data_IF_615583850583
#
_entry.id   IF_615583850583
#
_cell.length_a   1.000
_cell.length_b   1.000
_cell.length_c   1.000
_cell.angle_alpha   90.00
_cell.angle_beta   90.00
_cell.angle_gamma   90.00
#
_symmetry.space_group_name_H-M   'P 1'
#
loop_
_entity.id
_entity.type
_entity.pdbx_description
1 polymer ?
#
# COMPACT_ATOMS: atom_id res chain seq x y z
N UNK A 1 11.39 -14.56 -9.50
CA UNK A 1 12.57 -14.61 -8.46
C UNK A 1 12.41 -14.81 -7.08
N UNK A 2 12.97 -15.70 -6.18
CA UNK A 2 12.74 -15.95 -4.65
C UNK A 2 13.00 -14.86 -4.21
N UNK A 3 12.62 -13.86 -2.99
CA UNK A 3 12.97 -13.26 -2.23
C UNK A 3 13.64 -13.86 -1.33
N UNK A 4 15.12 -13.56 -0.94
CA UNK A 4 15.61 -13.60 0.09
C UNK A 4 15.43 -14.08 1.34
N UNK A 5 15.28 -14.98 2.18
CA UNK A 5 14.74 -14.84 3.74
C UNK A 5 15.32 -13.69 4.28
N UNK A 6 16.32 -13.78 4.91
CA UNK A 6 16.61 -13.06 5.72
C UNK A 6 16.09 -11.03 5.42
N UNK A 7 15.68 -11.07 4.51
CA UNK A 7 14.84 -9.77 3.81
C UNK A 7 13.46 -10.26 4.31
N UNK A 8 12.86 -11.33 4.60
CA UNK A 8 11.64 -11.65 5.02
C UNK A 8 11.57 -11.40 6.53
N UNK A 9 12.76 -12.09 6.86
CA UNK A 9 12.40 -12.08 8.58
C UNK A 9 12.97 -10.14 8.76
N UNK A 10 13.99 -9.53 8.15
CA UNK A 10 13.69 -8.33 8.07
C UNK A 10 12.14 -7.49 8.40
N UNK A 11 11.59 -7.79 7.39
CA UNK A 11 10.56 -7.02 6.73
C UNK A 11 9.42 -7.71 8.08
N UNK A 12 9.35 -9.19 8.32
CA UNK A 12 8.94 -9.75 9.80
C UNK A 12 9.14 -9.08 11.01
N UNK A 13 10.16 -8.98 11.13
CA UNK A 13 10.59 -8.11 12.26
C UNK A 13 10.14 -6.50 12.59
N UNK A 14 10.16 -5.90 11.21
CA UNK A 14 9.54 -4.76 11.60
C UNK A 14 8.25 -4.59 11.69
N UNK A 15 6.94 -5.60 11.74
CA UNK A 15 5.73 -5.30 11.75
C UNK A 15 6.05 -5.94 12.71
N UNK A 16 6.71 -6.55 13.88
CA UNK A 16 6.20 -7.30 14.90
C UNK A 16 6.47 -6.33 16.07
N UNK A 17 6.18 -6.82 17.65
CA UNK A 17 5.71 -5.85 18.28
C UNK A 17 5.84 -4.13 18.58
N UNK A 18 4.94 -3.67 17.93
CA UNK A 18 4.84 -2.26 17.51
C UNK A 18 4.01 -1.87 18.64
N UNK A 19 4.72 -0.78 19.39
CA UNK A 19 3.71 0.28 20.36
C UNK A 19 3.78 1.72 20.14
N UNK A 20 2.68 2.29 19.51
CA UNK A 20 2.40 3.64 19.99
C UNK A 20 2.73 4.42 21.00
N UNK A 21 3.47 5.25 21.67
CA UNK A 21 3.61 5.66 22.88
C UNK A 21 2.75 7.27 22.23
N UNK A 22 2.22 7.76 23.36
CA UNK A 22 1.68 9.04 22.98
C UNK A 22 0.88 9.94 24.26
N UNK A 23 1.46 10.89 24.35
CA UNK A 23 0.42 11.61 25.54
C UNK A 23 -0.52 12.25 25.33
N UNK A 24 -1.41 12.26 26.26
CA UNK A 24 -2.91 12.73 25.99
C UNK A 24 -2.94 13.60 27.54
N UNK A 25 -4.12 13.91 27.48
CA UNK A 25 -4.37 15.36 29.10
C UNK A 25 -4.59 14.68 30.22
N UNK A 26 -4.44 13.11 30.25
CA UNK A 26 -5.02 12.11 31.51
C UNK A 26 -3.49 11.74 31.54
N UNK A 27 -2.12 12.13 30.75
CA UNK A 27 -1.19 11.18 30.77
C UNK A 27 -0.77 10.47 29.85
N UNK A 28 0.93 9.63 29.85
CA UNK A 28 0.74 9.07 28.87
C UNK A 28 0.36 7.64 28.36
N UNK A 29 0.00 7.36 27.13
CA UNK A 29 -0.92 6.18 26.91
C UNK A 29 -0.09 5.32 25.87
N UNK A 30 0.04 4.18 25.80
CA UNK A 30 0.46 3.15 24.67
C UNK A 30 -0.67 2.22 24.14
N UNK A 31 -0.77 2.32 22.68
CA UNK A 31 -1.41 1.86 21.50
C UNK A 31 -0.34 0.51 21.34
N UNK A 32 -0.86 -0.55 20.93
CA UNK A 32 -0.47 -1.71 20.00
C UNK A 32 -0.79 -1.58 18.48
N UNK A 33 -0.39 -1.12 18.23
CA UNK A 33 -0.43 -1.26 16.13
C UNK A 33 -0.25 -2.33 16.05
N UNK A 34 -1.78 -3.12 14.92
CA UNK A 34 -1.57 -4.02 14.65
C UNK A 34 -1.28 -4.28 13.38
N UNK A 35 -1.43 -3.46 12.37
CA UNK A 35 -2.09 -2.56 10.81
C UNK A 35 -0.74 -1.45 10.63
N UNK A 36 -0.94 -1.28 9.24
CA UNK A 36 0.00 -0.27 8.48
C UNK A 36 1.24 -0.38 8.93
N UNK A 37 1.97 0.83 8.57
CA UNK A 37 3.08 1.08 8.25
C UNK A 37 3.38 2.47 9.33
N UNK A 38 4.63 2.99 10.21
CA UNK A 38 4.47 4.35 10.66
C UNK A 38 4.87 5.30 9.06
N UNK A 39 4.06 6.44 10.05
CA UNK A 39 3.75 7.69 8.96
C UNK A 39 5.64 8.55 8.99
N UNK A 40 6.10 9.02 7.89
CA UNK A 40 7.67 9.21 7.40
C UNK A 40 8.39 8.17 7.65
N UNK A 41 7.72 6.42 7.70
CA UNK A 41 9.32 5.87 7.26
C UNK A 41 9.48 5.81 5.94
N UNK A 42 10.61 5.43 6.14
CA UNK A 42 11.47 5.30 4.86
C UNK A 42 11.14 3.89 3.69
N UNK A 43 10.64 2.66 4.26
CA UNK A 43 10.04 1.39 4.02
C UNK A 43 8.49 2.14 3.83
N UNK A 44 8.06 2.73 4.29
CA UNK A 44 6.79 2.96 4.05
C UNK A 44 5.73 2.98 2.46
N UNK A 45 6.46 3.50 1.45
CA UNK A 45 6.11 3.35 0.45
C UNK A 45 6.35 2.16 -0.52
N UNK A 46 7.42 1.64 -0.43
CA UNK A 46 7.73 0.40 -0.64
C UNK A 46 6.87 -0.54 -0.51
N UNK A 47 6.56 -0.46 0.83
CA UNK A 47 5.62 -1.63 1.48
C UNK A 47 4.37 -1.58 0.82
N UNK A 48 3.72 -0.13 0.86
CA UNK A 48 2.69 0.15 -0.06
C UNK A 48 2.52 -0.74 -1.49
N UNK A 49 3.59 -0.55 -2.15
CA UNK A 49 3.51 -1.05 -3.83
C UNK A 49 3.81 -2.37 -3.74
N UNK A 50 4.54 -2.98 -2.60
CA UNK A 50 4.40 -4.19 -2.65
C UNK A 50 3.11 -4.80 -1.94
N UNK A 51 2.20 -4.27 -1.31
CA UNK A 51 0.33 -5.06 -0.97
C UNK A 51 -0.29 -4.10 -1.98
N UNK A 52 -0.14 -2.95 -3.09
CA UNK A 52 -1.06 -2.87 -4.03
C UNK A 52 -0.64 -3.10 -5.43
N UNK A 53 0.86 -4.27 -5.34
CA UNK A 53 0.81 -4.98 -6.67
C UNK A 53 0.29 -5.70 -7.72
N UNK A 54 -0.67 -6.37 -6.88
CA UNK A 54 -1.67 -7.31 -7.32
C UNK A 54 -3.28 -6.28 -7.97
N UNK A 55 -3.18 -5.27 -7.12
CA UNK A 55 -4.66 -4.44 -7.87
C UNK A 55 -3.66 -3.53 -8.67
N UNK A 56 -3.09 -3.12 -8.95
CA UNK A 56 -2.00 -2.47 -10.16
C UNK A 56 -2.00 -4.09 -11.54
N UNK A 57 -1.84 -4.89 -11.05
CA UNK A 57 -1.70 -5.87 -12.13
C UNK A 57 -3.63 -6.45 -12.47
N UNK A 58 -4.47 -6.36 -12.11
CA UNK A 58 -5.80 -6.32 -12.84
C UNK A 58 -5.57 -6.01 -13.98
N UNK A 59 -6.08 -6.86 -14.78
CA UNK A 59 -6.53 -6.96 -16.82
C UNK A 59 -7.99 -6.25 -15.99
N UNK A 60 -8.02 -5.74 -17.27
CA UNK A 60 -9.70 -4.81 -17.52
C UNK A 60 -9.76 -5.35 -19.17
N UNK A 61 -9.12 -5.74 -19.58
CA UNK A 61 -8.94 -5.41 -21.27
C UNK A 61 -8.32 -4.57 -21.99
N UNK A 62 -8.59 -4.54 -23.04
CA UNK A 62 -7.83 -3.69 -24.04
C UNK A 62 -7.91 -2.32 -24.20
N UNK A 63 -9.43 -1.53 -23.22
CA UNK A 63 -10.02 -0.38 -23.29
C UNK A 63 -9.55 0.49 -21.70
N UNK A 64 -9.34 0.00 -21.09
CA UNK A 64 -8.99 -0.16 -19.71
C UNK A 64 -7.72 -0.14 -18.66
N UNK A 65 -7.04 1.21 -18.70
CA UNK A 65 -5.99 1.26 -17.27
C UNK A 65 -5.76 1.35 -16.70
N UNK A 66 -4.81 0.65 -15.58
CA UNK A 66 -4.94 1.11 -14.32
C UNK A 66 -3.58 2.01 -14.19
N UNK A 67 -3.39 3.40 -13.12
CA UNK A 67 -2.68 4.27 -12.94
C UNK A 67 -2.62 4.25 -11.66
N UNK A 68 -1.77 4.32 -11.04
CA UNK A 68 -1.75 4.47 -9.13
C UNK A 68 -0.60 5.43 -9.10
N UNK A 69 -0.63 6.12 -8.35
CA UNK A 69 0.23 6.95 -7.38
C UNK A 69 0.54 7.18 -6.28
N UNK A 70 1.12 6.83 -5.59
CA UNK A 70 1.00 6.49 -4.08
C UNK A 70 -0.50 5.86 -3.70
N UNK A 71 -1.39 6.30 -2.71
CA UNK A 71 -2.28 5.61 -2.56
C UNK A 71 -3.24 5.90 -3.32
N UNK A 72 -3.19 7.17 -4.13
CA UNK A 72 -3.85 7.23 -5.10
C UNK A 72 -4.01 5.97 -6.75
N UNK A 73 -5.46 5.82 -7.23
CA UNK A 73 -5.34 4.97 -8.32
C UNK A 73 -6.52 5.34 -9.29
N UNK A 74 -5.98 5.33 -10.53
CA UNK A 74 -7.34 6.19 -11.96
C UNK A 74 -7.55 5.01 -12.22
N UNK A 75 -8.39 4.82 -13.35
CA UNK A 75 -9.06 3.82 -13.88
C UNK A 75 -9.19 4.77 -15.26
N UNK A 76 -8.66 4.81 -16.39
CA UNK A 76 -8.80 5.02 -17.48
C UNK A 76 -9.24 4.40 -18.53
N UNK A 77 -10.45 4.36 -19.11
CA UNK A 77 -11.25 3.93 -19.82
C UNK A 77 -11.68 4.11 -21.17
N UNK A 78 -11.28 3.68 -22.56
CA UNK A 78 -11.71 4.30 -23.47
C UNK A 78 -12.83 3.50 -24.16
N UNK A 79 -14.26 4.72 -24.50
CA UNK A 79 -15.37 3.71 -25.41
C UNK A 79 -15.15 4.59 -26.42
N UNK A 80 -15.74 3.60 -27.39
CA UNK A 80 -16.02 4.27 -29.16
C UNK A 80 -17.59 4.15 -29.11
N UNK A 81 -18.28 5.57 -29.11
CA UNK A 81 -19.91 5.56 -29.75
C UNK A 81 -19.54 5.65 -31.31
N UNK A 82 -19.96 4.27 -31.55
CA UNK A 82 -20.32 3.97 -33.39
C UNK A 82 -21.59 4.83 -33.44
N UNK A 83 -22.69 5.76 -32.79
CA UNK A 83 -23.75 6.11 -33.22
C UNK A 83 -23.96 8.02 -33.27
N UNK A 84 -22.91 8.56 -33.63
CA UNK A 84 -22.98 9.92 -34.06
C UNK A 84 -22.18 10.05 -35.51
N UNK A 85 -22.69 9.31 -36.27
CA UNK A 85 -22.53 9.48 -37.71
C UNK A 85 -24.31 10.11 -38.22
#
# INVERSE_FOLDING_TARGET
MRTREYLLRIVSSYFSARVLDYDTDDGPESYRVTAGVPQGSVLGPILWNVMYDAVLRLNFGGNVKIVGFADDIALVAVAKNLWQI
#
